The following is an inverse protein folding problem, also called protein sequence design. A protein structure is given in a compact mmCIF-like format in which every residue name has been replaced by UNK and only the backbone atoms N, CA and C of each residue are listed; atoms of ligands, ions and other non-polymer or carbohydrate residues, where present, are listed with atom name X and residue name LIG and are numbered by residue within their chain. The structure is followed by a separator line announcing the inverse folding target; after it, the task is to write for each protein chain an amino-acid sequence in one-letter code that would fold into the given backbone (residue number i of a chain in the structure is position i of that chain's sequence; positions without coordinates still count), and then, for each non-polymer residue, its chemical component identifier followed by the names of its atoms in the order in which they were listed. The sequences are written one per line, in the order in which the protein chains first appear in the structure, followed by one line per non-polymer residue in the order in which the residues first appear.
data_IF_835872049339
#
_entry.id   IF_835872049339
#
_cell.length_a   1.000
_cell.length_b   1.000
_cell.length_c   1.000
_cell.angle_alpha   90.00
_cell.angle_beta   90.00
_cell.angle_gamma   90.00
#
_symmetry.space_group_name_H-M   'P 1'
#
loop_
_entity.id
_entity.type
_entity.pdbx_description
1 polymer ?
#
# COMPACT_ATOMS: atom_id res chain seq x y z
N UNK A 1 7.03 -19.65 -9.56
CA UNK A 1 8.04 -19.13 -9.79
C UNK A 1 8.14 -17.84 -9.17
N UNK A 2 9.51 -17.16 -9.24
CA UNK A 2 9.06 -15.54 -8.97
C UNK A 2 8.65 -14.38 -10.48
N UNK A 3 7.99 -13.53 -10.07
CA UNK A 3 7.13 -13.13 -11.24
C UNK A 3 8.01 -11.49 -11.00
N UNK A 4 8.48 -10.98 -11.87
CA UNK A 4 8.59 -9.09 -11.93
C UNK A 4 7.69 -8.77 -12.20
N UNK A 5 6.73 -7.93 -11.55
CA UNK A 5 5.70 -7.03 -11.96
C UNK A 5 6.22 -5.88 -12.38
N UNK A 6 5.53 -5.19 -12.79
CA UNK A 6 5.73 -3.81 -13.64
C UNK A 6 5.25 -2.82 -12.59
N UNK A 7 5.60 -1.68 -12.17
CA UNK A 7 4.86 -0.29 -11.35
C UNK A 7 4.75 0.73 -12.14
N UNK A 8 3.76 1.40 -12.51
CA UNK A 8 3.87 2.45 -13.26
C UNK A 8 2.55 3.76 -12.84
N UNK A 9 3.11 4.83 -12.78
CA UNK A 9 2.17 5.95 -11.98
C UNK A 9 1.07 6.06 -13.46
N UNK A 10 -0.18 6.40 -13.65
CA UNK A 10 -1.13 6.53 -14.25
C UNK A 10 -0.85 6.95 -15.76
N UNK A 11 0.31 8.63 -15.43
CA UNK A 11 0.58 9.35 -16.66
C UNK A 11 1.71 8.69 -16.89
N UNK A 12 2.50 7.50 -16.97
CA UNK A 12 3.76 7.14 -16.70
C UNK A 12 5.47 8.10 -16.10
N UNK A 13 5.19 8.77 -16.09
CA UNK A 13 6.12 9.89 -15.62
C UNK A 13 7.20 8.59 -14.86
N UNK A 14 6.33 8.26 -13.76
CA UNK A 14 6.69 7.57 -12.33
C UNK A 14 7.16 5.63 -12.59
N UNK A 15 7.48 5.14 -13.00
CA UNK A 15 8.13 3.84 -13.25
C UNK A 15 9.11 2.93 -12.37
N UNK A 16 8.52 1.68 -12.30
CA UNK A 16 9.38 0.54 -11.13
C UNK A 16 8.78 -0.95 -11.53
N UNK A 17 9.34 -1.58 -10.70
CA UNK A 17 9.10 -2.95 -10.47
C UNK A 17 9.14 -3.57 -9.36
N UNK A 18 8.11 -4.29 -8.95
CA UNK A 18 8.21 -5.17 -7.39
C UNK A 18 8.72 -6.78 -8.63
N UNK A 19 9.98 -6.61 -7.90
CA UNK A 19 11.36 -7.88 -8.51
C UNK A 19 10.47 -9.12 -7.29
N UNK A 20 10.52 -10.43 -8.01
CA UNK A 20 10.54 -11.70 -7.40
C UNK A 20 9.75 -11.94 -6.98
N UNK A 21 8.27 -11.26 -7.47
CA UNK A 21 7.13 -11.93 -6.20
C UNK A 21 6.44 -12.92 -6.30
N UNK A 22 6.06 -13.48 -5.40
CA UNK A 22 5.30 -14.75 -5.34
C UNK A 22 4.75 -14.93 -4.26
N UNK A 23 3.48 -15.58 -4.75
CA UNK A 23 1.96 -15.79 -4.10
C UNK A 23 2.35 -16.00 -2.31
N UNK A 24 3.41 -16.73 -1.86
CA UNK A 24 4.00 -16.74 -0.64
C UNK A 24 4.99 -15.78 -0.52
N UNK A 25 5.64 -14.70 -0.99
CA UNK A 25 6.47 -13.82 -0.52
C UNK A 25 5.70 -12.51 -0.37
N UNK A 26 4.37 -12.44 -0.82
CA UNK A 26 3.05 -11.03 -1.11
C UNK A 26 2.20 -12.11 0.24
N UNK A 27 1.58 -10.72 0.81
CA UNK A 27 -0.09 -11.13 1.44
C UNK A 27 -1.15 -10.18 0.80
N UNK A 28 -1.85 -10.78 0.12
CA UNK A 28 -3.13 -9.87 -0.90
C UNK A 28 -4.30 -10.01 -0.13
N UNK A 29 -4.59 -8.70 0.18
CA UNK A 29 -6.16 -8.23 1.22
C UNK A 29 -6.78 -7.29 0.29
N UNK A 30 -7.93 -7.31 0.97
CA UNK A 30 -8.62 -5.63 0.32
C UNK A 30 -8.99 -5.10 1.67
N UNK A 31 -8.09 -4.01 2.22
CA UNK A 31 -8.42 -3.15 3.38
C UNK A 31 -9.60 -2.20 3.32
N UNK A 32 -10.03 -1.99 4.51
CA UNK A 32 -11.60 -1.40 4.32
C UNK A 32 -11.17 0.00 5.27
N UNK A 33 -10.05 -0.19 5.81
CA UNK A 33 -9.80 1.26 7.70
C UNK A 33 -10.48 2.58 6.69
N UNK A 34 -11.00 3.35 7.62
CA UNK A 34 -11.16 4.62 7.34
C UNK A 34 -10.15 5.54 6.99
N UNK A 35 -8.75 5.18 7.44
CA UNK A 35 -7.06 6.24 6.40
C UNK A 35 -7.27 5.31 4.99
N UNK A 36 -7.51 4.52 4.76
CA UNK A 36 -7.12 4.35 3.21
C UNK A 36 -8.41 4.63 2.59
N UNK A 37 -9.57 4.79 2.73
CA UNK A 37 -11.01 5.50 2.28
C UNK A 37 -10.25 7.29 2.28
N UNK A 38 -10.19 7.70 3.29
CA UNK A 38 -9.32 8.73 3.52
C UNK A 38 -8.46 9.14 2.43
N UNK A 39 -7.40 8.22 2.52
CA UNK A 39 -6.18 8.51 1.35
C UNK A 39 -7.11 8.64 0.06
N UNK A 40 -7.77 7.88 -0.11
CA UNK A 40 -8.02 8.12 -1.70
C UNK A 40 -8.70 9.19 -1.87
N UNK A 41 -9.43 9.74 -1.05
CA UNK A 41 -10.31 10.84 -1.10
C UNK A 41 -9.23 12.17 -1.19
N UNK A 42 -8.16 11.93 -0.20
CA UNK A 42 -7.21 13.02 -0.17
C UNK A 42 -6.77 13.24 -1.57
N UNK A 43 -6.63 12.05 -2.40
CA UNK A 43 -5.44 12.12 -3.52
C UNK A 43 -6.56 12.71 -4.63
N UNK A 44 -7.89 12.92 -4.49
CA UNK A 44 -9.25 12.53 -5.64
C UNK A 44 -9.03 11.65 -6.43
N UNK A 45 -9.29 10.56 -5.89
CA UNK A 45 -8.99 8.99 -6.78
C UNK A 45 -9.36 8.10 -6.48
N UNK A 46 -10.43 8.51 -5.61
CA UNK A 46 -11.62 7.71 -4.68
C UNK A 46 -12.09 6.62 -5.70
N UNK A 47 -12.97 7.10 -6.57
CA UNK A 47 -14.23 6.23 -7.64
C UNK A 47 -12.59 5.22 -8.08
N UNK A 48 -11.99 5.40 -8.21
CA UNK A 48 -10.51 4.98 -9.21
C UNK A 48 -10.11 3.70 -8.46
N UNK A 49 -9.75 3.55 -7.07
CA UNK A 49 -8.99 3.13 -6.26
C UNK A 49 -9.89 2.28 -5.12
N UNK A 50 -11.05 2.74 -4.78
CA UNK A 50 -11.82 2.05 -3.47
C UNK A 50 -13.00 1.09 -4.53
N UNK A 51 -13.23 0.20 -4.37
CA UNK A 51 -14.75 -1.14 -4.35
C UNK A 51 -15.43 -0.15 -4.15
N UNK A 52 -16.64 -0.74 -4.51
CA UNK A 52 -18.08 -0.59 -4.00
C UNK A 52 -18.44 -0.31 -2.42
N UNK A 53 -17.86 -0.99 -1.35
CA UNK A 53 -17.79 -1.16 -0.27
C UNK A 53 -16.32 -0.11 0.35
N UNK A 54 -15.53 0.24 -0.76
CA UNK A 54 -14.87 1.28 0.09
C UNK A 54 -13.63 0.48 0.62
N UNK A 55 -13.49 -0.78 0.17
CA UNK A 55 -11.94 -1.57 0.07
C UNK A 55 -10.83 -1.07 -1.10
N UNK A 56 -10.16 -0.80 -0.02
CA UNK A 56 -8.73 -0.94 -1.46
C UNK A 56 -7.88 -1.94 -1.43
N UNK A 57 -7.41 -2.76 -2.68
CA UNK A 57 -6.84 -4.04 -2.93
C UNK A 57 -5.23 -3.28 -2.44
N UNK A 58 -4.81 -4.24 -1.56
CA UNK A 58 -3.53 -4.22 -1.40
C UNK A 58 -2.80 -5.59 -1.27
N UNK A 59 -1.68 -5.38 -1.99
CA UNK A 59 -0.30 -6.36 -1.68
C UNK A 59 0.69 -6.18 -0.62
N UNK A 60 0.79 -6.89 0.17
CA UNK A 60 2.32 -6.48 1.06
C UNK A 60 3.39 -7.43 0.46
N UNK A 61 4.31 -6.47 -0.15
CA UNK A 61 5.73 -7.06 -0.58
C UNK A 61 6.49 -6.74 0.52
N UNK A 62 7.64 -6.94 0.24
CA UNK A 62 9.08 -6.64 0.88
C UNK A 62 9.43 -4.67 0.34
N UNK A 63 9.73 -4.11 1.18
CA UNK A 63 10.14 -2.83 0.40
C UNK A 63 11.36 -2.76 -0.57
N UNK A 64 12.34 -4.07 0.23
CA UNK A 64 13.29 -4.49 -0.85
C UNK A 64 13.33 -4.96 -2.56
N UNK A 65 11.99 -5.76 -2.73
CA UNK A 65 11.38 -5.98 -3.98
C UNK A 65 11.01 -4.94 -4.46
N UNK A 66 10.95 -3.52 -4.51
CA UNK A 66 10.72 -2.30 -5.12
C UNK A 66 11.85 -1.78 -5.52
N UNK A 67 11.82 -1.69 -7.13
CA UNK A 67 12.77 -0.57 -7.47
C UNK A 67 12.17 0.60 -8.58
N UNK A 68 13.15 1.80 -8.29
CA UNK A 68 12.36 2.83 -9.25
C UNK A 68 13.36 2.36 -10.65
N UNK A 69 12.67 2.79 -11.65
CA UNK A 69 13.58 2.86 -13.15
C UNK A 69 13.21 3.99 -13.68
N UNK A 70 12.74 5.38 -13.84
CA UNK A 70 12.17 6.32 -13.80
C UNK A 70 11.84 6.92 -12.85
N UNK A 71 11.79 8.15 -13.13
CA UNK A 71 10.57 9.46 -12.23
C UNK A 71 10.82 9.62 -10.77
N UNK A 72 11.53 9.23 -9.64
CA UNK A 72 11.74 8.71 -8.46
C UNK A 72 11.52 10.61 -8.02
N UNK A 73 11.87 11.07 -8.75
CA UNK A 73 11.83 12.95 -8.44
C UNK A 73 10.29 13.36 -8.03
N UNK A 74 9.18 12.16 -8.96
CA UNK A 74 8.00 12.65 -8.73
C UNK A 74 7.19 11.81 -7.15
N UNK A 75 8.34 11.20 -6.62
CA UNK A 75 7.55 10.21 -5.59
C UNK A 75 7.81 11.30 -4.85
N UNK A 76 6.34 10.74 -3.96
CA UNK A 76 5.81 11.87 -3.00
C UNK A 76 5.36 11.37 -1.46
N UNK A 77 5.21 11.79 -0.51
CA UNK A 77 4.84 10.79 0.66
C UNK A 77 3.92 11.87 1.64
N UNK A 78 2.74 11.19 1.93
CA UNK A 78 1.60 11.88 2.86
C UNK A 78 1.71 11.19 4.27
N UNK A 79 1.22 11.84 4.99
CA UNK A 79 0.52 11.08 6.22
C UNK A 79 -0.76 11.85 7.16
N UNK A 80 -1.68 11.11 7.52
CA UNK A 80 -3.11 11.49 7.88
C UNK A 80 -2.97 11.66 9.21
N UNK A 81 -1.84 12.13 9.73
CA UNK A 81 -1.82 12.43 10.83
C UNK A 81 0.21 12.39 11.47
N UNK A 82 0.08 13.03 12.49
CA UNK A 82 1.74 13.03 13.09
C UNK A 82 2.33 11.78 13.51
N UNK A 83 1.78 10.64 13.58
CA UNK A 83 1.93 9.46 14.21
C UNK A 83 1.72 8.17 13.08
N UNK A 84 0.61 8.48 11.93
CA UNK A 84 0.02 7.86 10.75
C UNK A 84 1.48 7.15 9.94
N UNK A 85 0.54 5.53 9.34
CA UNK A 85 1.08 5.25 8.19
C UNK A 85 1.84 6.48 7.01
N UNK A 86 3.13 6.26 6.59
CA UNK A 86 3.80 6.86 5.37
C UNK A 86 3.04 6.45 4.19
N UNK A 87 2.74 6.96 3.19
CA UNK A 87 1.51 6.63 2.50
C UNK A 87 2.18 7.57 1.27
N UNK A 88 2.43 6.71 0.23
CA UNK A 88 3.44 6.89 -0.98
C UNK A 88 2.73 7.08 -2.11
N UNK A 89 2.76 7.95 -3.04
CA UNK A 89 2.32 8.13 -4.21
C UNK A 89 3.05 8.95 -5.65
N UNK A 90 2.49 8.95 -6.58
CA UNK A 90 3.52 9.55 -7.56
C UNK A 90 2.64 11.21 -7.73
N UNK A 91 3.67 12.43 -7.10
CA UNK A 91 3.13 13.52 -7.23
C UNK A 91 2.98 14.27 -8.54
N UNK A 92 2.81 13.54 -9.60
CA UNK A 92 2.69 13.99 -11.31
C UNK A 92 1.38 13.74 -11.69
N UNK A 93 0.72 12.51 -10.84
CA UNK A 93 -0.40 12.88 -11.14
C UNK A 93 -1.55 12.10 -10.07
N UNK A 94 -1.02 12.01 -8.72
CA UNK A 94 -1.74 11.67 -7.66
C UNK A 94 -2.00 10.23 -7.86
N UNK A 95 -1.06 9.23 -8.28
CA UNK A 95 -1.02 7.94 -8.23
C UNK A 95 -0.94 7.30 -7.34
N UNK A 96 -1.91 6.63 -6.47
CA UNK A 96 -1.75 6.12 -4.88
C UNK A 96 -0.18 4.79 -5.26
N UNK A 97 1.03 4.76 -5.10
CA UNK A 97 2.31 3.55 -4.93
C UNK A 97 1.11 3.08 -3.82
N UNK A 98 1.73 2.99 -2.32
CA UNK A 98 1.33 2.12 -1.10
C UNK A 98 1.36 2.92 0.22
N UNK A 99 1.80 1.79 1.08
CA UNK A 99 2.45 2.91 2.26
C UNK A 99 3.43 1.33 2.96
N UNK A 100 4.09 2.11 4.07
CA UNK A 100 5.12 1.70 4.90
C UNK A 100 5.02 2.32 6.22
N UNK A 101 5.40 1.48 7.45
CA UNK A 101 5.98 2.50 8.42
C UNK A 101 6.57 3.66 8.49
N UNK A 102 7.13 4.18 9.38
CA UNK A 102 7.83 5.15 9.53
C UNK A 102 9.23 4.85 9.71
N UNK A 103 9.26 3.93 10.58
CA UNK A 103 10.49 2.69 10.64
C UNK A 103 10.62 1.59 9.74
N UNK A 104 11.75 1.75 9.28
CA UNK A 104 12.60 0.44 8.27
C UNK A 104 12.43 -0.82 8.82
N UNK A 105 12.34 -0.94 10.29
CA UNK A 105 12.66 -2.06 11.65
C UNK A 105 11.53 -3.07 10.83
N UNK A 106 10.40 -2.78 10.52
CA UNK A 106 9.78 -3.84 9.91
C UNK A 106 9.18 -3.51 8.25
N UNK A 107 9.95 -4.34 7.44
CA UNK A 107 10.02 -4.90 6.23
C UNK A 107 8.97 -4.86 5.07
N UNK A 108 7.77 -3.78 5.33
CA UNK A 108 6.45 -4.51 4.50
C UNK A 108 6.23 -3.19 3.84
N UNK A 109 5.89 -2.92 2.44
CA UNK A 109 5.11 -2.12 1.52
C UNK A 109 3.96 -2.78 0.89
N UNK A 110 2.58 -2.14 1.50
CA UNK A 110 1.41 -2.75 1.07
C UNK A 110 0.88 -1.68 -0.16
N UNK A 111 1.57 -2.22 -0.83
CA UNK A 111 1.03 -1.64 -2.64
C UNK A 111 -0.25 -2.00 -3.16
N UNK A 112 -0.64 -0.55 -3.50
CA UNK A 112 -1.78 -0.35 -3.71
C UNK A 112 -1.92 -0.61 -5.21
N UNK A 113 -2.61 -1.63 -5.42
CA UNK A 113 -2.98 -2.32 -7.02
C UNK A 113 -3.73 -1.54 -7.90
N UNK A 114 -4.72 -1.05 -7.41
CA UNK A 114 -5.28 -0.36 -8.24
C UNK A 114 -4.39 1.24 -8.86
N UNK A 115 -4.36 1.62 -9.88
CA UNK A 115 -3.85 1.96 -10.93
C UNK A 115 -2.10 2.25 -10.92
N UNK A 116 -1.33 1.43 -10.20
CA UNK A 116 -0.19 1.14 -9.88
C UNK A 116 0.36 0.20 -10.56
N UNK A 117 -0.39 -0.97 -10.94
CA UNK A 117 0.12 -2.26 -11.27
C UNK A 117 -0.38 -1.90 -13.51
N UNK A 118 0.17 -1.72 -13.94
CA UNK A 118 -0.40 -1.70 -15.65
C UNK A 118 -1.22 -3.10 -15.80
N UNK A 119 -2.17 -3.35 -16.53
CA UNK A 119 -3.75 -4.35 -16.40
C UNK A 119 -3.71 -4.34 -15.45
N UNK A 120 -3.64 -3.95 -14.05
CA UNK A 120 -4.52 -4.14 -12.58
C UNK A 120 -4.13 -5.69 -12.27
N UNK A 121 -4.76 -5.77 -10.91
CA UNK A 121 -4.68 -7.02 -10.47
C UNK A 121 -4.55 -8.48 -11.15
N UNK A 122 -5.72 -8.37 -11.69
CA UNK A 122 -6.26 -9.49 -13.06
C UNK A 122 -4.99 -10.13 -13.68
N UNK A 123 -4.23 -8.95 -14.24
CA UNK A 123 -3.14 -9.66 -15.05
C UNK A 123 -1.86 -10.16 -14.45
N UNK A 124 -1.79 -9.69 -13.16
CA UNK A 124 -0.58 -10.35 -11.95
C UNK A 124 -0.76 -11.06 -11.37
N UNK A 125 -2.86 -12.11 -11.26
CA UNK A 125 -3.30 -13.01 -10.51
C UNK A 125 -1.78 -14.09 -9.67
N UNK A 126 -1.23 -14.69 -10.52
CA UNK A 126 -0.79 -15.76 -10.64
C UNK A 126 0.83 -15.41 -10.11
N UNK A 127 1.06 -13.87 -9.76
CA UNK A 127 2.17 -13.58 -9.02
C UNK A 127 1.85 -13.22 -7.83
N UNK A 128 0.67 -12.33 -7.39
CA UNK A 128 0.10 -12.05 -6.40
C UNK A 128 -0.76 -12.78 -5.42
N UNK A 129 -1.23 -13.85 -6.30
CA UNK A 129 -1.92 -14.88 -5.44
C UNK A 129 -3.50 -14.59 -4.79
N UNK A 130 -3.85 -15.13 -3.99
CA UNK A 130 -5.31 -15.24 -3.98
C UNK A 130 -5.82 -13.99 -3.27
N UNK A 131 -6.69 -13.27 -3.21
CA UNK A 131 -7.13 -12.29 -2.03
C UNK A 131 -7.32 -13.22 -0.83
N UNK A 132 -6.59 -13.11 0.12
CA UNK A 132 -6.85 -13.62 1.52
C UNK A 132 -7.93 -12.93 1.97
N UNK A 133 -8.80 -12.28 2.09
CA UNK A 133 -10.14 -11.53 2.41
C UNK A 133 -9.59 -10.11 2.83
N UNK A 134 -10.96 -10.11 3.34
CA UNK A 134 -11.54 -8.65 3.66
C UNK A 134 -10.98 -8.19 5.03
N UNK A 135 -9.91 -6.88 5.23
CA UNK A 135 -9.58 -6.77 6.61
C UNK A 135 -9.94 -5.67 7.00
N UNK A 136 -10.14 -5.32 8.45
CA UNK A 136 -10.99 -3.56 8.72
C UNK A 136 -12.26 -3.44 8.22
N UNK A 137 -13.07 -3.76 8.33
CA UNK A 137 -14.04 -3.78 8.15
C UNK A 137 -15.06 -2.49 8.62
N UNK A 138 -14.49 -2.43 9.43
CA UNK A 138 -15.51 -1.46 10.52
C UNK A 138 -15.87 0.13 10.17
N UNK A 139 -15.02 0.48 8.96
CA UNK A 139 -15.64 1.47 8.19
C UNK A 139 -16.00 1.11 6.59
N UNK A 140 -16.30 0.07 6.48
CA UNK A 140 -16.83 -0.56 5.18
C UNK A 140 -18.49 0.09 4.44
N UNK A 141 -18.87 0.49 3.64
CA UNK A 141 -19.89 0.68 2.63
C UNK A 141 -20.76 -0.33 2.82
N UNK A 142 -21.19 -0.86 3.65
CA UNK A 142 -21.93 -2.13 3.98
C UNK A 142 -21.06 -3.62 4.33
N UNK A 143 -22.11 -4.36 4.89
CA UNK A 143 -21.28 -5.17 5.23
C UNK A 143 -20.61 -6.25 4.58
N UNK A 144 -19.26 -6.37 5.29
CA UNK A 144 -18.22 -7.34 4.37
C UNK A 144 -18.04 -8.45 5.47
N UNK A 145 -17.45 -9.70 4.46
CA UNK A 145 -17.23 -10.83 4.96
C UNK A 145 -15.63 -10.66 5.34
N UNK A 146 -15.23 -10.81 6.77
CA UNK A 146 -13.65 -10.54 6.95
C UNK A 146 -13.64 -12.23 7.47
N UNK A 147 -12.25 -12.57 7.21
CA UNK A 147 -12.10 -13.69 7.67
C UNK A 147 -12.46 -14.29 8.90
N UNK A 148 -12.74 -15.86 9.32
CA UNK A 148 -13.05 -15.88 10.83
C UNK A 148 -12.36 -15.96 11.70
N UNK A 149 -12.37 -15.98 13.24
CA UNK A 149 -11.56 -16.01 14.35
C UNK A 149 -9.65 -16.45 13.71
N UNK A 150 -10.05 -18.05 13.38
CA UNK A 150 -8.68 -19.42 13.04
C UNK A 150 -7.97 -18.16 11.32
N UNK A 151 -9.22 -18.08 10.80
CA UNK A 151 -8.77 -16.98 9.39
C UNK A 151 -8.02 -15.86 9.43
N UNK A 152 -8.33 -14.88 10.33
CA UNK A 152 -7.66 -13.79 11.13
C UNK A 152 -6.31 -14.00 11.53
N UNK A 153 -6.19 -15.06 12.12
CA UNK A 153 -4.92 -15.79 13.14
C UNK A 153 -4.02 -16.12 11.81
N UNK A 154 -4.44 -17.10 11.15
CA UNK A 154 -3.63 -17.57 10.04
C UNK A 154 -3.41 -16.32 9.59
N UNK A 155 -3.68 -15.25 8.68
CA UNK A 155 -3.29 -14.13 8.20
C UNK A 155 -2.39 -13.35 8.59
N UNK A 156 -2.74 -13.00 10.11
CA UNK A 156 -1.00 -12.78 10.98
C UNK A 156 -0.32 -13.02 11.18
N UNK A 157 -0.58 -14.49 11.49
CA UNK A 157 0.68 -15.53 11.40
C UNK A 157 1.34 -15.74 9.93
N UNK A 158 1.26 -15.45 8.90
CA UNK A 158 1.82 -15.83 8.00
C UNK A 158 2.46 -13.71 7.37
N UNK A 159 1.67 -13.18 7.97
CA UNK A 159 2.51 -11.91 8.11
C UNK A 159 3.41 -11.48 9.06
N UNK A 160 3.73 -12.02 10.51
CA UNK A 160 4.70 -12.27 11.22
C UNK A 160 5.34 -13.11 10.31
N UNK A 161 5.18 -14.00 9.76
CA UNK A 161 6.61 -14.57 9.43
C UNK A 161 7.68 -15.02 8.59
N UNK A 162 6.58 -14.00 7.44
CA UNK A 162 7.12 -13.28 5.85
C UNK A 162 8.02 -11.82 6.67
N UNK A 163 7.38 -10.97 7.83
CA UNK A 163 8.11 -10.20 8.16
C UNK A 163 9.48 -10.50 9.18
N UNK A 164 9.27 -11.23 9.96
CA UNK A 164 10.42 -11.96 10.11
C UNK A 164 11.49 -12.49 9.56
N UNK A 165 11.33 -12.87 8.55
CA UNK A 165 12.00 -13.93 7.70
C UNK A 165 12.76 -12.65 6.65
N UNK A 166 11.93 -11.70 6.35
CA UNK A 166 12.62 -10.48 5.71
C UNK A 166 13.39 -9.85 6.78
N UNK A 167 13.25 -9.45 7.64
CA UNK A 167 13.91 -8.99 8.71
C UNK A 167 15.27 -9.46 8.68
N UNK A 168 15.35 -11.02 8.91
CA UNK A 168 16.66 -11.58 8.94
C UNK A 168 17.02 -12.06 7.72
N UNK A 169 16.54 -11.80 6.44
CA UNK A 169 17.72 -11.57 5.22
C UNK A 169 18.29 -10.19 5.24
N UNK A 170 17.77 -9.20 6.27
CA UNK A 170 18.36 -7.88 6.31
C UNK A 170 17.35 -6.78 4.82
N UNK A 171 16.38 -7.29 4.74
CA UNK A 171 15.68 -6.41 3.87
C UNK A 171 15.10 -4.83 4.70
N UNK A 172 15.14 -4.84 5.92
CA UNK A 172 14.99 -3.44 6.56
C UNK A 172 15.83 -2.79 6.24
N UNK A 173 16.96 -2.92 5.56
CA UNK A 173 18.05 -1.77 5.20
C UNK A 173 17.79 -1.93 3.53
N UNK A 174 17.16 -2.59 3.21
CA UNK A 174 16.89 -2.00 1.65
C UNK A 174 15.36 -1.99 0.96
N UNK A 175 15.36 -0.84 1.13
CA UNK A 175 14.09 0.03 0.42
C UNK A 175 14.30 1.51 -0.56
N UNK A 176 14.20 1.39 -1.70
CA UNK A 176 13.97 2.62 -2.33
C UNK A 176 13.71 4.21 -1.30
N UNK A 177 12.64 3.71 -0.72
CA UNK A 177 12.00 4.59 -0.18
C UNK A 177 12.48 5.59 1.52
N UNK A 178 13.60 5.05 1.69
CA UNK A 178 14.33 5.54 2.43
C UNK A 178 15.91 5.35 2.52
N UNK A 179 16.65 5.93 2.83
CA UNK A 179 17.80 6.99 2.83
C UNK A 179 18.53 5.71 3.73
N UNK A 180 19.35 4.61 3.56
CA UNK A 180 20.02 3.49 3.93
C UNK A 180 21.12 3.65 5.62
N UNK A 181 21.54 4.87 5.26
CA UNK A 181 22.37 5.51 6.11
C UNK A 181 21.95 6.35 7.31
N UNK A 182 20.92 6.95 6.91
CA UNK A 182 20.17 7.19 8.17
C UNK A 182 18.46 6.91 8.56
N UNK A 183 18.07 6.14 8.11
CA UNK A 183 17.27 5.24 8.32
C UNK A 183 15.42 6.19 7.60
N UNK A 184 15.94 8.14 7.23
CA UNK A 184 15.22 8.88 7.19
C UNK A 184 14.18 8.27 5.43
N UNK A 185 12.90 8.88 5.79
CA UNK A 185 12.32 9.03 4.36
C UNK A 185 13.19 9.65 3.14
N UNK A 186 12.87 9.02 2.20
CA UNK A 186 13.62 10.13 1.10
C UNK A 186 13.22 10.94 0.40
N UNK A 187 11.83 11.15 0.89
CA UNK A 187 11.35 12.49 0.21
C UNK A 187 10.09 12.92 2.01
N UNK A 188 10.05 13.97 2.29
CA UNK A 188 9.69 14.70 3.58
C UNK A 188 8.22 14.16 3.59
N UNK A 189 7.06 13.70 4.34
CA UNK A 189 6.06 13.74 4.08
C UNK A 189 5.36 14.80 4.38
N UNK A 190 4.07 15.27 3.80
CA UNK A 190 3.51 16.39 4.34
C UNK A 190 2.48 15.75 5.27
N UNK A 191 2.20 16.15 5.65
CA UNK A 191 1.46 15.81 7.54
C UNK A 191 0.36 16.85 7.09
N UNK A 192 -0.66 15.91 6.91
CA UNK A 192 -1.97 16.86 6.91
C UNK A 192 -2.41 17.44 8.28
N UNK A 193 -3.11 18.69 8.42
CA UNK A 193 -3.78 19.72 9.47
C UNK A 193 -5.03 18.38 10.19
N UNK A 194 -5.19 19.11 11.23
CA UNK A 194 -6.57 18.80 11.99
C UNK A 194 -7.78 18.62 10.90
N UNK A 195 -7.35 19.81 10.35
CA UNK A 195 -8.62 20.56 9.66
C UNK A 195 -9.08 19.68 8.26
N UNK A 196 -7.86 19.84 7.51
CA UNK A 196 -7.72 18.55 6.27
C UNK A 196 -8.28 17.64 6.60
N UNK A 197 -7.56 16.68 7.51
CA UNK A 197 -7.74 15.53 7.56
C UNK A 197 -9.30 15.10 8.05
N UNK A 198 -10.08 16.06 8.53
CA UNK A 198 -11.49 16.01 8.83
C UNK A 198 -12.35 16.49 7.60
N UNK A 199 -11.62 17.60 6.69
CA UNK A 199 -12.58 17.46 5.59
C UNK A 199 -12.54 16.21 4.95
N UNK A 200 -11.23 15.30 4.15
CA UNK A 200 -11.17 14.08 3.55
C UNK A 200 -11.95 13.00 4.37
N UNK A 201 -12.47 13.21 5.82
CA UNK A 201 -13.23 12.36 6.33
C UNK A 201 -14.08 12.08 6.40
N UNK A 202 -15.17 13.16 6.23
CA UNK A 202 -16.08 14.27 6.05
C UNK A 202 -16.64 13.42 4.71
N UNK A 203 -15.92 14.13 3.65
CA UNK A 203 -15.59 13.34 1.96
C UNK A 203 -16.00 12.18 2.28
N UNK A 204 -15.26 11.36 2.72
CA UNK A 204 -15.58 9.78 2.92
C UNK A 204 -16.87 9.31 3.00
N UNK A 205 -17.03 9.84 4.06
CA UNK A 205 -18.08 9.33 4.97
C UNK A 205 -19.83 10.14 4.54
N UNK A 206 -19.33 10.98 3.22
CA UNK A 206 -20.42 11.87 2.71
C UNK A 206 -20.79 10.67 1.53
N UNK A 207 -19.73 10.14 0.77
CA UNK A 207 -19.51 8.88 -0.03
C UNK A 207 -20.29 7.14 0.93
N UNK A 208 -20.50 7.17 2.02
CA UNK A 208 -21.30 5.97 2.49
C UNK A 208 -22.82 5.80 2.37
#
# INVERSE_FOLDING_TARGET
MPTDIPLQCTCGTLRGVLRAVTPTSSLHVTCYCGDCQTFAHVLGRADEILDERGGTEICQVSPAQLAFTAGQEQLACLRLSPRGLMRWYAACCDTPLGNTLASTGMPFFGCILALALPGGSAAHSDALGPNLGNINGGSARGPVEEPKFFGKVAVIGRFLRTVAGRRWRGEHKQSPLFDPASGEPVVTPRVLTLEQRQEAERARDAAR
#
